data_IF_260255587918
#
_entry.id   IF_260255587918
#
_cell.length_a   1.000
_cell.length_b   1.000
_cell.length_c   1.000
_cell.angle_alpha   90.00
_cell.angle_beta   90.00
_cell.angle_gamma   90.00
#
_symmetry.space_group_name_H-M   'P 1'
#
loop_
_entity.id
_entity.type
_entity.pdbx_description
1 polymer ?
#
# COMPACT_ATOMS: atom_id res chain seq x y z
N UNK A 1 -0.78 -14.25 -10.58
CA UNK A 1 -1.99 -14.36 -11.28
C UNK A 1 -2.52 -12.79 -11.31
N UNK A 2 -2.76 -12.07 -12.83
CA UNK A 2 -3.76 -10.92 -13.21
C UNK A 2 -4.20 -10.12 -11.71
N UNK A 3 -2.81 -9.22 -11.90
CA UNK A 3 -3.41 -7.42 -11.28
C UNK A 3 -4.84 -7.22 -11.98
N UNK A 4 -5.93 -7.66 -11.77
CA UNK A 4 -6.88 -6.60 -12.37
C UNK A 4 -7.04 -5.32 -12.62
N UNK A 5 -7.79 -4.98 -13.31
CA UNK A 5 -8.28 -3.35 -13.77
C UNK A 5 -8.52 -2.82 -12.04
N UNK A 6 -8.99 -3.19 -11.73
CA UNK A 6 -9.70 -3.43 -9.90
C UNK A 6 -8.23 -2.44 -9.58
N UNK A 7 -6.88 -2.25 -9.82
CA UNK A 7 -5.87 -1.96 -8.37
C UNK A 7 -5.87 -0.69 -8.71
N UNK A 8 -6.39 0.10 -9.37
CA UNK A 8 -6.43 2.01 -9.29
C UNK A 8 -7.61 1.99 -8.63
N UNK A 9 -7.90 2.66 -7.75
CA UNK A 9 -9.10 3.14 -6.98
C UNK A 9 -8.44 4.56 -6.96
N UNK A 10 -10.13 5.17 -7.20
CA UNK A 10 -10.52 6.84 -7.00
C UNK A 10 -9.71 7.00 -4.98
N UNK A 11 -9.60 8.32 -4.80
CA UNK A 11 -9.43 9.21 -3.51
C UNK A 11 -10.73 8.65 -2.58
N UNK A 12 -11.69 8.56 -3.20
CA UNK A 12 -12.95 8.65 -2.42
C UNK A 12 -13.24 7.57 -1.99
N UNK A 13 -13.09 6.53 -3.03
CA UNK A 13 -12.57 4.95 -2.35
C UNK A 13 -11.39 4.42 -1.45
N UNK A 14 -10.66 5.14 -1.81
CA UNK A 14 -9.43 5.24 -0.59
C UNK A 14 -9.79 5.29 0.83
N UNK A 15 -10.78 6.38 0.46
CA UNK A 15 -10.98 6.81 2.30
C UNK A 15 -12.26 6.27 3.05
N UNK A 16 -13.25 5.68 1.93
CA UNK A 16 -14.16 4.51 2.26
C UNK A 16 -13.84 3.21 2.56
N UNK A 17 -12.43 2.75 2.03
CA UNK A 17 -11.77 1.27 2.72
C UNK A 17 -11.18 2.07 3.89
N UNK A 18 -10.50 2.99 4.23
CA UNK A 18 -9.49 3.31 5.55
C UNK A 18 -10.70 3.53 6.64
N UNK A 19 -11.70 4.23 5.76
CA UNK A 19 -13.36 4.29 6.96
C UNK A 19 -13.81 3.26 7.31
N UNK A 20 -13.91 2.09 6.59
CA UNK A 20 -14.31 1.02 6.96
C UNK A 20 -13.41 0.45 7.72
N UNK A 21 -12.10 0.38 8.27
CA UNK A 21 -10.94 0.13 9.21
C UNK A 21 -10.90 0.97 10.31
N UNK A 22 -12.29 1.98 10.55
CA UNK A 22 -12.31 2.77 11.46
C UNK A 22 -11.24 3.59 11.51
N UNK A 23 -10.35 4.28 10.25
CA UNK A 23 -9.43 4.95 10.22
C UNK A 23 -10.24 6.09 9.41
N UNK A 24 -10.00 7.12 9.77
CA UNK A 24 -10.98 8.51 8.67
C UNK A 24 -9.69 9.48 8.17
N UNK A 25 -10.18 9.57 6.79
CA UNK A 25 -9.07 10.64 6.45
C UNK A 25 -9.69 11.12 5.18
N UNK A 26 -9.63 12.51 4.95
CA UNK A 26 -10.00 13.61 4.15
C UNK A 26 -9.15 12.80 2.46
N UNK A 27 -10.41 12.74 1.71
CA UNK A 27 -9.58 12.62 0.36
C UNK A 27 -8.44 13.16 -0.31
N UNK A 28 -8.05 14.47 0.44
CA UNK A 28 -7.36 15.67 0.45
C UNK A 28 -5.86 14.98 0.98
N UNK A 29 -6.15 14.37 1.93
CA UNK A 29 -4.58 13.71 2.71
C UNK A 29 -4.18 12.35 2.01
N UNK A 30 -5.22 11.52 1.47
CA UNK A 30 -4.56 10.51 0.74
C UNK A 30 -3.71 11.32 -0.96
N UNK A 31 -4.74 12.16 -1.53
CA UNK A 31 -4.16 12.82 -2.36
C UNK A 31 -2.20 13.37 -2.05
N UNK A 32 -2.55 14.23 -0.70
CA UNK A 32 -1.31 14.79 -0.34
C UNK A 32 0.06 13.42 -0.22
N UNK A 33 -0.47 12.35 0.12
CA UNK A 33 0.58 11.64 0.13
C UNK A 33 0.72 10.58 -1.35
N UNK A 34 -0.08 10.38 -2.13
CA UNK A 34 0.15 10.22 -3.64
C UNK A 34 0.85 11.39 -4.45
N UNK A 35 0.49 12.51 -3.67
CA UNK A 35 1.98 13.62 -4.48
C UNK A 35 3.05 13.28 -3.84
N UNK A 36 3.26 13.17 -2.56
CA UNK A 36 4.67 13.30 -2.27
C UNK A 36 5.19 12.28 -2.17
N UNK A 37 4.46 10.79 -3.03
CA UNK A 37 4.78 9.86 -3.46
C UNK A 37 5.22 8.68 -2.07
N UNK A 38 4.66 8.98 -1.24
CA UNK A 38 4.08 7.98 -0.39
C UNK A 38 3.17 6.84 -0.65
N UNK A 39 2.64 7.04 -1.57
CA UNK A 39 1.62 6.06 -2.75
C UNK A 39 1.82 5.93 -4.08
N UNK A 40 1.79 4.68 -4.42
CA UNK A 40 1.74 4.58 -5.80
C UNK A 40 0.38 5.45 -6.64
N UNK A 41 0.69 6.07 -7.29
CA UNK A 41 0.03 7.01 -8.05
C UNK A 41 -0.49 7.55 -9.08
N UNK A 42 -1.14 7.50 -10.13
CA UNK A 42 -1.74 7.55 -11.38
C UNK A 42 -2.55 8.68 -11.44
N UNK A 43 -2.03 10.04 -12.66
CA UNK A 43 -3.15 10.56 -13.18
C UNK A 43 -3.77 10.62 -14.52
N UNK A 44 -5.09 10.49 -14.65
CA UNK A 44 -6.23 9.91 -15.63
C UNK A 44 -7.13 11.17 -15.93
N UNK A 45 -6.96 11.96 -17.03
CA UNK A 45 -8.49 12.87 -17.48
C UNK A 45 -8.35 13.89 -15.74
N UNK A 46 -7.04 14.41 -15.29
CA UNK A 46 -7.36 15.40 -14.27
C UNK A 46 -7.40 14.76 -12.88
N UNK A 47 -7.58 13.50 -12.93
CA UNK A 47 -7.84 13.18 -11.63
C UNK A 47 -6.93 12.68 -11.20
N UNK A 48 -6.74 11.61 -9.49
CA UNK A 48 -6.00 11.12 -8.77
C UNK A 48 -5.74 9.58 -8.96
N UNK A 49 -5.88 8.67 -8.55
CA UNK A 49 -6.00 7.15 -8.52
C UNK A 49 -4.78 6.74 -8.16
N UNK A 50 -4.84 5.94 -6.78
CA UNK A 50 -3.96 5.10 -6.18
C UNK A 50 -3.80 3.77 -6.14
N UNK A 51 -3.14 2.89 -5.44
CA UNK A 51 -3.13 1.42 -5.97
C UNK A 51 -4.09 0.92 -4.58
N UNK A 52 -4.64 0.29 -4.91
CA UNK A 52 -6.19 -0.53 -3.44
C UNK A 52 -4.99 -1.49 -2.32
N UNK A 53 -3.92 -2.21 -3.25
CA UNK A 53 -3.23 -3.24 -2.55
C UNK A 53 -2.71 -1.98 -1.29
N UNK A 54 -1.94 -1.08 -1.72
CA UNK A 54 -1.28 -0.20 -1.10
C UNK A 54 -1.96 0.90 0.43
N UNK A 55 -3.32 1.06 -0.19
CA UNK A 55 -3.72 1.71 0.54
C UNK A 55 -4.56 0.81 1.56
N UNK A 56 -4.59 -0.81 1.49
CA UNK A 56 -5.10 -1.89 2.07
C UNK A 56 -3.78 -2.20 3.15
N UNK A 57 -2.94 -2.03 2.40
CA UNK A 57 -1.31 -2.38 3.28
C UNK A 57 -1.28 -1.03 4.88
N UNK A 58 -2.27 0.05 4.34
CA UNK A 58 -1.61 1.02 5.47
C UNK A 58 -2.10 0.67 6.68
N UNK A 59 -3.64 -0.39 6.61
CA UNK A 59 -4.00 -0.52 7.83
C UNK A 59 -3.88 -1.91 8.18
N UNK A 60 -3.37 -2.69 7.64
CA UNK A 60 -2.53 -4.55 7.35
C UNK A 60 -1.62 -4.28 8.59
N UNK A 61 -1.66 -5.20 9.35
CA UNK A 61 -1.07 -5.38 11.04
C UNK A 61 0.35 -5.73 10.29
N UNK A 62 1.51 -5.59 10.43
CA UNK A 62 2.76 -6.08 9.70
C UNK A 62 2.94 -7.49 10.14
N UNK A 63 3.02 -7.96 9.34
CA UNK A 63 3.20 -9.31 9.07
C UNK A 63 4.60 -9.95 10.26
N UNK A 64 4.14 -10.76 10.92
CA UNK A 64 5.33 -11.28 12.23
C UNK A 64 5.61 -12.79 11.41
N UNK A 65 7.07 -12.48 11.32
CA UNK A 65 7.80 -13.88 10.88
C UNK A 65 8.33 -14.48 11.99
N UNK A 66 8.22 -15.79 11.99
CA UNK A 66 9.06 -16.14 13.32
C UNK A 66 10.71 -15.91 12.61
N UNK A 67 11.60 -15.91 13.80
CA UNK A 67 12.92 -15.91 13.38
C UNK A 67 13.46 -17.09 12.76
N UNK A 68 13.47 -18.07 12.66
CA UNK A 68 13.87 -19.44 12.26
C UNK A 68 13.19 -19.45 10.47
N UNK A 69 12.45 -18.41 10.33
CA UNK A 69 11.84 -18.22 8.85
C UNK A 69 12.58 -16.87 8.26
N UNK A 70 13.52 -16.52 8.98
CA UNK A 70 14.15 -15.42 8.34
C UNK A 70 15.53 -15.98 7.05
N UNK A 71 15.69 -15.59 5.97
CA UNK A 71 16.49 -16.12 5.21
C UNK A 71 18.00 -15.85 6.01
N UNK A 72 19.17 -16.85 6.21
CA UNK A 72 20.58 -15.56 6.68
C UNK A 72 20.90 -14.53 5.54
N UNK A 73 21.93 -13.98 6.37
CA UNK A 73 22.53 -12.94 5.19
C UNK A 73 23.13 -13.60 4.04
N UNK A 74 23.36 -12.89 3.31
CA UNK A 74 23.71 -13.50 2.19
C UNK A 74 24.93 -13.28 2.28
N UNK A 75 25.19 -14.99 1.94
CA UNK A 75 27.09 -15.75 2.39
C UNK A 75 27.63 -15.95 3.83
N UNK A 76 26.42 -15.79 4.91
CA UNK A 76 26.53 -16.04 6.62
C UNK A 76 27.18 -17.51 6.40
N UNK A 77 26.88 -18.64 5.62
CA UNK A 77 26.56 -19.85 6.10
C UNK A 77 28.60 -20.03 4.83
N UNK A 78 28.99 -19.13 3.99
CA UNK A 78 30.44 -19.00 3.46
C UNK A 78 31.58 -18.84 4.26
N UNK A 79 31.52 -19.37 5.75
CA UNK A 79 32.42 -18.54 6.47
C UNK A 79 33.34 -19.29 7.18
N UNK A 80 32.91 -20.64 7.09
CA UNK A 80 33.50 -22.44 7.47
C UNK A 80 34.84 -22.58 6.23
#
# INVERSE_FOLDING_TARGET
MAGSSTDWISLAEAAEILAASNVRFQASTIGGWARNGKLQSIKLGGRRFVRRAEVRALITPPRRVHADHLQPGLFEDLRD
#
